data_IF_017939635688
#
_entry.id   IF_017939635688
#
_cell.length_a   1.000
_cell.length_b   1.000
_cell.length_c   1.000
_cell.angle_alpha   90.00
_cell.angle_beta   90.00
_cell.angle_gamma   90.00
#
_symmetry.space_group_name_H-M   'P 1'
#
loop_
_entity.id
_entity.type
_entity.pdbx_description
1 polymer ?
#
# COMPACT_ATOMS: atom_id res chain seq x y z
N UNK A 1 -3.34 0.82 -21.11
CA UNK A 1 -3.40 -0.16 -19.86
C UNK A 1 -2.46 0.20 -18.78
N UNK A 2 -2.01 1.29 -19.12
CA UNK A 2 -1.01 2.11 -17.94
C UNK A 2 -2.17 3.26 -17.76
N UNK A 3 -2.56 4.06 -18.50
CA UNK A 3 -3.92 5.07 -17.89
C UNK A 3 -4.49 4.53 -16.90
N UNK A 4 -5.36 2.94 -17.05
CA UNK A 4 -6.19 2.40 -16.71
C UNK A 4 -5.70 2.37 -14.86
N UNK A 5 -4.77 1.44 -15.10
CA UNK A 5 -4.51 1.49 -13.65
C UNK A 5 -4.20 3.07 -12.83
N UNK A 6 -3.21 3.99 -13.92
CA UNK A 6 -3.24 5.13 -13.15
C UNK A 6 -4.31 5.70 -12.33
N UNK A 7 -5.42 5.53 -13.52
CA UNK A 7 -6.88 5.91 -13.11
C UNK A 7 -8.03 5.63 -11.72
N UNK A 8 -7.24 4.27 -11.63
CA UNK A 8 -8.15 3.42 -10.37
C UNK A 8 -7.29 3.65 -9.36
N UNK A 9 -5.86 3.83 -9.65
CA UNK A 9 -4.72 4.50 -8.19
C UNK A 9 -5.56 5.61 -8.12
N UNK A 10 -5.79 6.87 -8.93
CA UNK A 10 -5.91 8.42 -8.43
C UNK A 10 -7.50 8.12 -8.00
N UNK A 11 -8.30 7.21 -8.37
CA UNK A 11 -10.00 6.98 -7.81
C UNK A 11 -9.78 6.79 -6.34
N UNK A 12 -8.60 5.52 -5.92
CA UNK A 12 -8.68 5.11 -4.25
C UNK A 12 -8.04 6.34 -3.74
N UNK A 13 -7.20 6.87 -4.22
CA UNK A 13 -7.06 8.59 -3.74
C UNK A 13 -8.20 9.37 -3.22
N UNK A 14 -8.72 9.71 -3.91
CA UNK A 14 -10.05 10.68 -3.99
C UNK A 14 -10.79 9.76 -3.49
N UNK A 15 -10.90 8.69 -3.25
CA UNK A 15 -12.13 8.11 -2.48
C UNK A 15 -11.52 8.45 -0.67
N UNK A 16 -10.30 8.36 -0.34
CA UNK A 16 -10.05 8.80 0.52
C UNK A 16 -8.94 10.05 1.05
N UNK A 17 -9.27 10.92 -0.05
CA UNK A 17 -9.06 12.17 -0.15
C UNK A 17 -9.79 13.02 1.31
N UNK A 18 -9.82 14.31 1.28
CA UNK A 18 -11.01 15.48 2.11
C UNK A 18 -12.06 14.95 1.91
N UNK A 19 -13.05 14.84 0.53
CA UNK A 19 -13.89 14.96 0.26
C UNK A 19 -14.53 13.73 -0.07
N UNK A 20 -13.94 12.30 0.54
CA UNK A 20 -13.55 11.09 -0.09
C UNK A 20 -14.79 10.30 0.45
N UNK A 21 -14.55 9.24 0.26
CA UNK A 21 -16.02 8.30 1.12
C UNK A 21 -15.84 8.16 2.52
N UNK A 22 -16.35 7.88 3.87
CA UNK A 22 -15.90 7.88 4.88
C UNK A 22 -15.84 6.43 5.49
N UNK A 23 -16.65 5.73 4.34
CA UNK A 23 -15.96 4.13 5.01
C UNK A 23 -14.39 3.85 4.20
N UNK A 24 -14.24 4.25 3.08
CA UNK A 24 -12.88 4.27 2.87
C UNK A 24 -11.45 4.76 3.80
N UNK A 25 -11.29 6.31 3.96
CA UNK A 25 -11.04 6.72 4.92
C UNK A 25 -11.11 6.35 6.11
N UNK A 26 -11.68 5.47 6.49
CA UNK A 26 -12.17 4.76 8.21
C UNK A 26 -11.16 3.45 7.78
N UNK A 27 -10.98 2.88 6.62
CA UNK A 27 -10.24 1.72 6.60
C UNK A 27 -8.45 1.68 6.97
N UNK A 28 -8.39 0.39 7.08
CA UNK A 28 -6.78 0.52 8.03
C UNK A 28 -6.32 -0.54 7.21
N UNK A 29 -5.09 -1.26 7.27
CA UNK A 29 -3.95 -2.31 6.78
C UNK A 29 -4.57 -3.02 7.76
N UNK A 30 -5.14 -3.08 8.60
CA UNK A 30 -5.48 -4.63 9.88
C UNK A 30 -6.95 -4.62 9.37
N UNK A 31 -8.09 -3.61 9.34
CA UNK A 31 -9.28 -4.21 8.89
C UNK A 31 -9.28 -4.65 7.77
N UNK A 32 -8.49 -4.07 6.67
CA UNK A 32 -8.58 -4.85 4.99
C UNK A 32 -8.55 -6.29 5.00
N UNK A 33 -7.94 -6.87 6.04
CA UNK A 33 -7.46 -8.59 5.83
C UNK A 33 -8.42 -8.86 5.53
N UNK A 34 -9.45 -8.97 6.47
CA UNK A 34 -11.20 -9.51 5.76
C UNK A 34 -11.36 -9.55 4.77
N UNK A 35 -11.75 -8.32 4.31
CA UNK A 35 -12.05 -7.84 2.75
C UNK A 35 -10.79 -8.70 2.21
N UNK A 36 -10.08 -8.46 2.24
CA UNK A 36 -8.97 -9.09 1.05
C UNK A 36 -9.14 -10.76 0.80
N UNK A 37 -9.22 -11.13 1.98
CA UNK A 37 -9.47 -12.57 2.01
C UNK A 37 -10.99 -13.13 1.46
N UNK A 38 -11.92 -12.55 1.73
CA UNK A 38 -13.37 -12.60 1.44
C UNK A 38 -13.23 -12.62 -0.09
N UNK A 39 -12.84 -11.51 -0.50
CA UNK A 39 -12.76 -11.55 -2.43
C UNK A 39 -11.78 -12.32 -2.86
N UNK A 40 -10.63 -12.91 -2.16
CA UNK A 40 -9.23 -13.58 -2.91
C UNK A 40 -10.36 -15.35 -2.65
N UNK A 41 -11.30 -15.47 -1.72
CA UNK A 41 -12.19 -16.70 -1.73
C UNK A 41 -12.83 -16.46 -2.56
N UNK A 42 -14.05 -15.67 -2.91
CA UNK A 42 -14.75 -15.42 -4.54
C UNK A 42 -14.34 -15.85 -5.27
N UNK A 43 -13.05 -15.25 -5.46
CA UNK A 43 -12.34 -15.10 -6.95
C UNK A 43 -11.43 -16.36 -7.28
N UNK A 44 -11.36 -17.46 -5.99
CA UNK A 44 -10.99 -19.06 -5.84
C UNK A 44 -12.39 -19.56 -6.70
N UNK A 45 -13.68 -19.35 -6.14
CA UNK A 45 -14.53 -20.03 -6.22
C UNK A 45 -15.00 -19.78 -7.97
N UNK A 46 -14.58 -18.51 -8.06
CA UNK A 46 -15.45 -17.99 -9.80
C UNK A 46 -14.38 -19.23 -10.64
N UNK A 47 -12.95 -19.07 -10.25
CA UNK A 47 -11.87 -20.03 -10.82
C UNK A 47 -12.36 -21.44 -11.51
N UNK A 48 -13.11 -21.87 -9.71
CA UNK A 48 -13.05 -23.56 -9.68
C UNK A 48 -14.67 -23.42 -10.62
N UNK A 49 -15.64 -22.76 -11.21
CA UNK A 49 -16.40 -22.88 -11.86
C UNK A 49 -16.32 -22.45 -13.26
N UNK A 50 -15.09 -22.37 -13.14
CA UNK A 50 -15.13 -21.11 -14.87
C UNK A 50 -15.74 -20.15 -15.31
N UNK A 51 -16.22 -19.28 -14.29
CA UNK A 51 -17.28 -18.03 -14.56
C UNK A 51 -15.77 -17.07 -15.01
N UNK A 52 -16.04 -16.78 -16.18
CA UNK A 52 -15.14 -15.98 -16.69
C UNK A 52 -15.43 -14.13 -15.97
N UNK A 53 -16.77 -14.31 -16.11
CA UNK A 53 -17.65 -12.73 -15.71
C UNK A 53 -17.07 -12.91 -14.16
N UNK A 54 -17.36 -13.94 -13.38
CA UNK A 54 -16.59 -13.83 -11.54
C UNK A 54 -15.69 -13.16 -11.38
N UNK A 55 -14.83 -14.02 -12.23
CA UNK A 55 -13.33 -13.87 -12.49
C UNK A 55 -12.82 -12.39 -12.43
N UNK A 56 -12.96 -11.85 -13.11
CA UNK A 56 -12.93 -10.52 -13.69
C UNK A 56 -13.40 -9.72 -13.05
N UNK A 57 -14.82 -9.57 -12.31
CA UNK A 57 -15.02 -9.08 -11.05
C UNK A 57 -14.24 -9.01 -10.35
N UNK A 58 -13.86 -10.71 -9.35
CA UNK A 58 -13.32 -10.58 -8.22
C UNK A 58 -11.78 -10.30 -8.69
N UNK A 59 -10.90 -10.17 -9.68
CA UNK A 59 -9.92 -9.69 -10.08
C UNK A 59 -9.68 -8.11 -9.95
N UNK A 60 -11.22 -7.42 -10.18
CA UNK A 60 -10.98 -5.82 -9.73
C UNK A 60 -11.46 -5.61 -8.24
N UNK A 61 -11.87 -6.73 -7.11
CA UNK A 61 -12.12 -6.12 -6.36
C UNK A 61 -10.57 -6.33 -5.26
N UNK A 62 -9.90 -7.84 -5.75
CA UNK A 62 -8.55 -7.93 -5.18
C UNK A 62 -7.95 -6.88 -5.32
N UNK A 63 -7.81 -6.40 -6.51
CA UNK A 63 -6.70 -5.54 -7.42
C UNK A 63 -7.26 -3.81 -6.44
N UNK A 64 -8.57 -3.62 -6.22
CA UNK A 64 -8.65 -2.89 -5.43
C UNK A 64 -8.24 -2.54 -4.03
N UNK A 65 -8.46 -3.63 -3.23
CA UNK A 65 -8.13 -3.70 -1.90
C UNK A 65 -6.49 -3.92 -1.83
N UNK A 66 -5.58 -4.36 -2.86
CA UNK A 66 -4.38 -4.10 -2.93
C UNK A 66 -3.79 -2.62 -2.93
N UNK A 67 -4.57 -1.69 -4.28
CA UNK A 67 -4.06 -0.68 -3.97
C UNK A 67 -4.63 0.16 -3.01
N UNK A 68 -5.40 -0.14 -2.53
CA UNK A 68 -6.08 0.70 -1.12
C UNK A 68 -4.98 0.61 0.23
N UNK A 69 -4.33 -0.79 0.31
CA UNK A 69 -3.69 -0.94 1.65
C UNK A 69 -2.43 -0.03 1.06
N UNK A 70 -1.55 -0.53 -0.77
CA UNK A 70 -0.61 0.87 -0.81
C UNK A 70 -1.23 2.48 -0.60
N UNK A 71 -2.11 2.81 -0.78
CA UNK A 71 -2.79 4.16 -0.49
C UNK A 71 -2.46 4.34 1.12
N UNK A 72 -2.83 3.60 1.47
CA UNK A 72 -2.99 3.64 3.26
C UNK A 72 -1.51 3.87 3.92
N UNK A 73 -0.70 3.13 2.99
CA UNK A 73 0.76 3.04 3.66
C UNK A 73 1.53 3.96 3.01
N UNK A 74 1.40 4.92 2.17
CA UNK A 74 1.73 6.11 1.41
C UNK A 74 1.55 7.06 2.40
N UNK A 75 0.11 7.36 2.81
CA UNK A 75 -0.33 8.55 3.96
C UNK A 75 0.54 8.14 4.79
N UNK A 76 0.86 6.85 5.34
CA UNK A 76 1.48 6.80 6.80
C UNK A 76 2.77 7.23 6.62
N UNK A 77 3.78 7.27 5.32
CA UNK A 77 4.86 7.70 5.22
C UNK A 77 5.82 6.40 5.29
N UNK A 78 5.44 4.90 4.88
CA UNK A 78 5.81 3.51 4.58
C UNK A 78 6.64 3.09 3.56
N UNK A 79 5.83 3.15 2.59
CA UNK A 79 6.30 3.36 1.42
C UNK A 79 5.03 3.27 0.41
N UNK A 80 5.54 4.00 -1.07
CA UNK A 80 4.58 4.33 -2.08
C UNK A 80 4.42 3.16 -3.31
N UNK A 81 3.07 2.95 -3.41
CA UNK A 81 2.79 2.20 -4.45
C UNK A 81 3.92 1.58 -5.91
N UNK A 82 4.60 3.24 -6.15
CA UNK A 82 5.88 2.78 -7.03
C UNK A 82 7.05 1.92 -6.74
N UNK A 83 8.07 2.15 -4.97
CA UNK A 83 8.10 1.18 -4.61
C UNK A 83 8.21 -0.19 -4.72
N UNK A 84 6.82 -0.36 -3.92
CA UNK A 84 6.12 -1.83 -4.69
C UNK A 84 5.96 -2.46 -5.75
N UNK A 85 5.85 -1.27 -6.63
CA UNK A 85 6.29 -2.18 -8.13
C UNK A 85 7.35 -2.79 -8.72
N UNK A 86 8.36 -1.54 -8.25
CA UNK A 86 9.62 -1.52 -8.31
C UNK A 86 10.26 -2.86 -8.16
N UNK A 87 10.13 -2.98 -6.67
CA UNK A 87 10.69 -3.74 -5.87
C UNK A 87 9.70 -5.41 -6.45
N UNK A 88 8.57 -5.35 -6.86
CA UNK A 88 8.10 -6.32 -7.53
C UNK A 88 8.55 -6.67 -8.71
N UNK A 89 8.52 -5.80 -9.55
CA UNK A 89 9.67 -5.99 -11.21
C UNK A 89 10.98 -6.47 -10.58
N UNK A 90 11.34 -6.15 -10.12
CA UNK A 90 12.95 -6.21 -9.65
C UNK A 90 13.00 -8.18 -9.82
N UNK A 91 12.22 -8.09 -8.39
CA UNK A 91 12.10 -9.46 -7.89
C UNK A 91 11.59 -10.58 -8.72
N UNK A 92 11.18 -10.55 -9.78
CA UNK A 92 10.56 -11.63 -11.09
C UNK A 92 11.56 -11.28 -11.53
N UNK A 93 12.23 -10.55 -12.18
CA UNK A 93 13.20 -10.16 -13.35
C UNK A 93 14.19 -11.41 -12.79
N UNK A 94 14.89 -10.73 -11.28
CA UNK A 94 16.15 -11.80 -10.49
C UNK A 94 15.81 -13.22 -10.59
N UNK A 95 14.50 -13.51 -10.36
CA UNK A 95 14.04 -15.13 -9.83
C UNK A 95 14.06 -15.73 -11.56
N UNK A 96 13.68 -14.94 -12.72
CA UNK A 96 13.55 -15.24 -13.94
C UNK A 96 14.77 -15.47 -14.40
N UNK A 97 15.68 -15.83 -14.30
CA UNK A 97 16.96 -16.11 -15.11
C UNK A 97 17.42 -16.35 -16.53
N UNK A 98 16.25 -17.42 -16.75
CA UNK A 98 16.32 -18.05 -17.68
C UNK A 98 15.16 -17.69 -18.61
N UNK A 99 14.55 -16.85 -18.59
CA UNK A 99 13.89 -15.33 -19.25
C UNK A 99 14.98 -13.77 -19.64
N UNK A 100 15.41 -13.75 -18.24
CA UNK A 100 16.01 -12.21 -18.55
C UNK A 100 17.25 -12.89 -17.95
N UNK A 101 18.39 -13.76 -18.12
CA UNK A 101 19.27 -13.64 -17.85
C UNK A 101 20.24 -14.90 -18.18
N UNK A 102 21.02 -15.59 -18.35
CA UNK A 102 21.95 -16.57 -18.50
C UNK A 102 21.55 -17.84 -18.62
N UNK A 103 20.94 -18.05 -17.50
CA UNK A 103 20.60 -19.66 -17.55
C UNK A 103 19.54 -20.50 -18.41
N UNK A 104 19.28 -21.50 -18.44
CA UNK A 104 18.98 -21.96 -19.67
C UNK A 104 18.40 -23.90 -18.76
N UNK A 105 16.54 -23.46 -18.82
CA UNK A 105 15.84 -24.30 -18.43
C UNK A 105 14.83 -24.92 -19.54
N UNK A 106 14.70 -26.12 -19.64
CA UNK A 106 13.80 -26.85 -20.40
C UNK A 106 12.13 -27.49 -19.79
N UNK A 107 12.16 -27.42 -18.70
CA UNK A 107 11.25 -27.77 -17.87
C UNK A 107 10.26 -26.68 -17.38
N UNK A 108 9.42 -27.19 -16.86
CA UNK A 108 8.81 -26.42 -15.73
C UNK A 108 8.96 -26.68 -14.36
N UNK A 109 9.61 -28.21 -14.39
CA UNK A 109 10.21 -28.18 -13.23
C UNK A 109 11.91 -27.19 -13.45
N UNK A 110 12.10 -27.66 -13.88
CA UNK A 110 13.77 -27.01 -13.90
C UNK A 110 13.57 -25.88 -13.66
N UNK A 111 12.75 -24.47 -14.38
CA UNK A 111 12.15 -23.55 -13.64
C UNK A 111 11.89 -23.36 -12.67
N UNK A 112 11.05 -24.44 -11.85
CA UNK A 112 10.87 -24.13 -10.76
C UNK A 112 12.08 -24.30 -9.37
N UNK A 113 13.10 -25.25 -10.02
CA UNK A 113 13.81 -25.76 -9.09
C UNK A 113 14.86 -24.33 -9.09
N UNK A 114 15.05 -23.74 -10.38
CA UNK A 114 16.10 -22.63 -10.47
C UNK A 114 15.58 -21.62 -9.74
N UNK A 115 14.18 -21.05 -9.54
CA UNK A 115 13.35 -20.29 -8.93
C UNK A 115 13.66 -20.10 -7.65
N UNK A 116 13.36 -21.56 -6.88
CA UNK A 116 13.70 -22.13 -5.60
C UNK A 116 14.74 -21.42 -5.59
N UNK A 117 16.08 -21.67 -6.52
CA UNK A 117 17.95 -21.50 -6.05
C UNK A 117 17.91 -19.88 -5.73
N UNK A 118 17.38 -19.13 -6.65
CA UNK A 118 17.81 -17.51 -6.66
C UNK A 118 16.75 -17.08 -5.97
N UNK A 119 15.80 -17.50 -5.11
CA UNK A 119 15.05 -17.10 -4.19
C UNK A 119 15.94 -17.16 -2.58
N UNK A 120 16.63 -18.15 -2.68
CA UNK A 120 17.64 -18.40 -1.85
C UNK A 120 18.86 -17.66 -1.65
N UNK A 121 19.24 -16.79 -3.00
CA UNK A 121 20.57 -16.06 -2.81
C UNK A 121 19.95 -14.85 -2.49
N UNK A 122 18.70 -14.46 -2.54
CA UNK A 122 17.68 -13.21 -1.88
C UNK A 122 18.01 -12.70 -1.02
N UNK A 123 17.81 -13.84 0.05
CA UNK A 123 17.61 -13.50 1.77
C UNK A 123 19.35 -13.34 2.25
N UNK A 124 20.16 -13.30 1.65
CA UNK A 124 21.36 -12.17 1.97
C UNK A 124 20.76 -10.98 2.15
N UNK A 125 20.80 -10.72 3.61
CA UNK A 125 20.32 -8.63 3.61
C UNK A 125 20.47 -7.77 2.39
N UNK A 126 19.64 -7.66 1.58
CA UNK A 126 19.81 -6.02 1.03
C UNK A 126 19.27 -5.10 2.43
N UNK A 127 20.48 -4.52 2.41
CA UNK A 127 20.57 -3.28 3.55
C UNK A 127 19.10 -2.33 3.08
N UNK A 128 18.36 -2.69 3.94
CA UNK A 128 17.20 -1.81 3.74
C UNK A 128 17.93 -0.39 3.84
N UNK A 129 16.99 0.41 2.43
CA UNK A 129 17.20 1.44 2.28
C UNK A 129 16.40 3.02 3.72
N UNK A 130 16.64 1.94 4.81
CA UNK A 130 15.96 2.62 5.61
C UNK A 130 17.10 3.68 6.18
N UNK A 131 18.24 3.37 6.41
CA UNK A 131 19.49 3.35 7.74
C UNK A 131 19.86 5.06 6.60
N UNK A 132 19.60 5.51 5.44
CA UNK A 132 20.26 6.37 4.79
C UNK A 132 19.85 7.82 5.40
N UNK A 133 18.24 7.69 5.55
CA UNK A 133 17.47 9.45 5.56
C UNK A 133 18.11 9.38 7.31
N UNK A 134 17.97 8.46 8.34
CA UNK A 134 17.65 8.84 9.69
C UNK A 134 19.53 9.28 9.88
N UNK A 135 20.97 8.67 8.95
CA UNK A 135 21.38 9.19 9.00
C UNK A 135 21.76 10.49 8.49
N UNK A 136 21.39 11.00 8.08
CA UNK A 136 21.38 12.41 7.79
C UNK A 136 20.59 13.56 8.58
N UNK A 137 19.81 13.00 9.41
CA UNK A 137 19.50 14.40 10.65
C UNK A 137 19.89 14.25 11.61
N UNK A 138 21.10 12.81 11.90
CA UNK A 138 21.83 12.95 13.38
C UNK A 138 23.21 13.92 13.16
N UNK A 139 23.43 14.31 11.50
CA UNK A 139 24.57 15.50 11.87
C UNK A 139 24.22 16.82 11.68
N UNK A 140 22.64 17.12 12.25
CA UNK A 140 22.00 18.57 11.62
C UNK A 140 21.94 18.85 13.24
N UNK A 141 21.66 18.26 14.38
CA UNK A 141 21.63 18.72 15.72
C UNK A 141 22.53 18.71 16.66
N UNK A 142 23.74 18.59 16.21
CA UNK A 142 25.03 18.79 17.20
C UNK A 142 25.74 19.62 16.80
N UNK A 143 25.35 21.12 15.74
CA UNK A 143 26.24 22.42 15.80
C UNK A 143 25.31 23.63 16.01
N UNK A 144 24.36 23.52 17.13
CA UNK A 144 23.75 24.47 17.66
C UNK A 144 23.83 24.50 18.92
N UNK A 145 24.81 23.93 19.88
CA UNK A 145 25.11 23.61 21.16
C UNK A 145 26.18 24.47 21.38
N UNK A 146 26.46 25.79 21.24
CA UNK A 146 27.56 26.62 21.95
C UNK A 146 27.19 28.57 21.65
N UNK A 147 26.42 28.78 22.48
CA UNK A 147 26.86 30.72 22.71
C UNK A 147 25.74 31.22 22.70
N UNK A 148 24.76 31.74 24.10
CA UNK A 148 24.52 32.91 24.23
C UNK A 148 22.72 33.16 24.45
N UNK A 149 21.82 32.92 25.41
CA UNK A 149 21.19 33.68 25.76
C UNK A 149 21.69 35.25 25.55
N UNK A 150 20.73 36.28 25.66
CA UNK A 150 19.33 37.02 26.03
C UNK A 150 18.18 36.87 24.95
N UNK A 151 16.72 37.72 25.25
CA UNK A 151 16.25 38.07 26.21
C UNK A 151 14.71 37.85 25.73
N UNK A 152 13.70 38.37 27.07
CA UNK A 152 12.21 37.77 27.05
C UNK A 152 11.69 38.70 25.94
N UNK A 153 10.80 37.93 25.08
CA UNK A 153 9.44 39.04 25.22
C UNK A 153 8.02 37.77 25.52
N UNK A 154 6.86 38.61 26.39
CA UNK A 154 6.10 37.95 26.61
C UNK A 154 4.76 38.16 25.77
N UNK A 155 3.95 37.45 24.82
CA UNK A 155 2.37 37.95 24.24
C UNK A 155 2.12 36.16 24.56
N UNK A 156 1.19 36.50 25.09
CA UNK A 156 -0.47 35.48 25.99
C UNK A 156 -1.33 35.33 24.31
N UNK A 157 -1.80 34.83 23.80
CA UNK A 157 -3.36 34.64 24.21
C UNK A 157 -3.86 33.00 23.84
N UNK A 158 -4.88 32.53 25.51
CA UNK A 158 -5.63 31.95 25.25
C UNK A 158 -6.41 30.65 24.08
N UNK A 159 -6.09 29.40 25.33
CA UNK A 159 -7.41 28.22 24.99
C UNK A 159 -8.42 28.79 23.89
N UNK A 160 -9.13 27.69 23.37
CA UNK A 160 -9.92 27.23 23.65
C UNK A 160 -10.41 25.34 22.95
N UNK A 161 -10.87 24.94 23.69
CA UNK A 161 -11.76 23.81 24.08
C UNK A 161 -12.98 23.85 23.27
N UNK A 162 -13.20 22.48 22.80
CA UNK A 162 -14.56 21.56 23.45
C UNK A 162 -14.73 20.37 22.20
N UNK A 163 -14.79 19.09 22.58
CA UNK A 163 -15.24 17.87 22.01
C UNK A 163 -16.49 17.38 21.33
N UNK A 164 -16.64 16.39 20.81
CA UNK A 164 -17.71 15.90 19.70
C UNK A 164 -18.80 15.67 21.09
N UNK A 165 -20.47 15.26 20.32
CA UNK A 165 -20.72 14.01 20.20
C UNK A 165 -21.20 13.58 19.12
N UNK A 166 -21.25 12.11 18.88
CA UNK A 166 -21.50 10.96 17.81
C UNK A 166 -22.91 10.59 17.86
N UNK A 167 -23.68 10.69 17.39
CA UNK A 167 -24.80 9.43 17.29
C UNK A 167 -25.05 8.25 16.05
N UNK A 168 -25.99 7.50 16.36
CA UNK A 168 -25.58 5.76 15.95
C UNK A 168 -26.21 5.50 14.94
N UNK A 169 -25.93 4.37 14.30
CA UNK A 169 -26.68 3.57 13.47
C UNK A 169 -27.87 3.56 13.04
N UNK A 170 -28.53 3.40 12.18
CA UNK A 170 -29.92 3.21 11.53
C UNK A 170 -30.44 4.56 10.37
N UNK A 171 -30.33 3.05 9.52
CA UNK A 171 -31.18 2.65 8.12
C UNK A 171 -31.47 4.09 7.09
N UNK A 172 -31.12 3.85 5.95
CA UNK A 172 -31.58 4.30 4.62
C UNK A 172 -31.72 3.46 3.57
N UNK A 173 -32.72 2.88 3.70
CA UNK A 173 -33.77 2.24 2.43
C UNK A 173 -34.24 2.76 2.02
N UNK A 174 -34.44 3.03 0.57
CA UNK A 174 -35.33 2.96 -0.58
C UNK A 174 -35.55 4.92 -0.21
N UNK A 175 -35.57 5.22 -1.51
CA UNK A 175 -36.46 6.28 -2.77
C UNK A 175 -35.98 6.28 -4.13
N UNK A 176 -36.30 5.61 -5.16
CA UNK A 176 -35.99 5.90 -6.06
C UNK A 176 -36.95 4.78 -6.91
N UNK A 177 -38.00 5.28 -7.40
CA UNK A 177 -38.83 4.89 -8.26
C UNK A 177 -40.16 5.91 -8.64
N UNK A 178 -39.89 6.35 -10.40
CA UNK A 178 -40.43 7.06 -10.90
C UNK A 178 -40.66 8.22 -10.94
#
# INVERSE_FOLDING_TARGET
MLASFEQFVNLVRQLRGPEGCPWDQACTLESLQKEFLEEAEELRDAVKKEDFANIKEELADVLFNLILMGVIAEEKGHFSLKEVLQDGYAKIVSRHTWVFGEDKVKTAEEAIAQWKKNKKKEKKPVPTRTKTLAAKNKFAINAAAKGKTPAKTVINNKKNTTAKPKPTSGQAKKLIKK
#
